data_IF_104483134577
#
_entry.id   IF_104483134577
#
_cell.length_a   1.000
_cell.length_b   1.000
_cell.length_c   1.000
_cell.angle_alpha   90.00
_cell.angle_beta   90.00
_cell.angle_gamma   90.00
#
_symmetry.space_group_name_H-M   'P 1'
#
loop_
_entity.id
_entity.type
_entity.pdbx_description
1 polymer ?
#
# COMPACT_ATOMS: atom_id res chain seq x y z
N UNK A 1 8.08 -36.58 31.32
CA UNK A 1 7.07 -35.53 32.40
C UNK A 1 8.22 -35.19 33.12
N UNK A 2 8.54 -33.94 33.22
CA UNK A 2 7.69 -32.50 33.69
C UNK A 2 8.20 -31.62 32.48
N UNK A 3 6.94 -30.73 32.01
CA UNK A 3 6.39 -29.81 31.47
C UNK A 3 6.71 -28.48 31.63
N UNK A 4 7.21 -27.67 30.86
CA UNK A 4 7.73 -26.53 30.91
C UNK A 4 6.71 -25.52 30.36
N UNK A 5 5.75 -25.12 30.21
CA UNK A 5 4.89 -24.06 29.48
C UNK A 5 4.57 -22.67 30.09
N UNK A 6 5.23 -22.09 28.93
CA UNK A 6 5.11 -20.79 29.13
C UNK A 6 6.54 -19.90 29.09
N UNK A 7 6.48 -19.38 27.81
CA UNK A 7 6.17 -18.08 27.26
C UNK A 7 6.80 -17.54 25.88
N UNK A 8 5.86 -18.35 24.84
CA UNK A 8 6.91 -18.08 23.69
C UNK A 8 6.30 -18.32 21.82
N UNK A 9 4.63 -18.71 22.43
CA UNK A 9 3.76 -19.51 21.35
C UNK A 9 2.56 -18.34 20.18
N UNK A 10 2.67 -17.12 20.56
CA UNK A 10 1.58 -16.57 20.07
C UNK A 10 2.19 -15.74 18.96
N UNK A 11 2.88 -16.05 18.61
CA UNK A 11 3.28 -15.03 17.06
C UNK A 11 3.37 -16.33 15.95
N UNK A 12 4.18 -17.01 16.34
CA UNK A 12 4.76 -17.77 15.08
C UNK A 12 3.66 -18.33 14.40
N UNK A 13 2.01 -18.57 14.79
CA UNK A 13 1.08 -19.22 14.29
C UNK A 13 0.31 -17.97 13.60
N UNK A 14 0.39 -16.91 13.91
CA UNK A 14 0.04 -15.80 13.30
C UNK A 14 0.50 -15.75 11.95
N UNK A 15 1.85 -15.43 11.45
CA UNK A 15 2.65 -15.21 10.05
C UNK A 15 2.45 -16.89 9.37
N UNK A 16 1.90 -17.94 9.54
CA UNK A 16 1.93 -18.87 9.23
C UNK A 16 0.93 -18.88 8.29
N UNK A 17 -0.46 -18.16 8.29
CA UNK A 17 -1.38 -17.90 7.30
C UNK A 17 -1.21 -17.47 6.17
N UNK A 18 0.30 -16.16 5.97
CA UNK A 18 0.63 -15.23 5.03
C UNK A 18 0.49 -15.92 3.40
N UNK A 19 1.89 -16.85 3.34
CA UNK A 19 1.78 -18.18 2.24
C UNK A 19 0.48 -18.48 1.70
N UNK A 20 -0.65 -19.04 2.68
CA UNK A 20 -1.68 -19.55 1.64
C UNK A 20 -2.81 -17.77 1.15
N UNK A 21 -2.76 -17.14 2.53
CA UNK A 21 -3.57 -15.77 2.02
C UNK A 21 -2.92 -14.95 1.23
N UNK A 22 -1.79 -14.77 0.79
CA UNK A 22 -1.14 -13.94 -0.80
C UNK A 22 -1.84 -15.08 -1.76
N UNK A 23 -1.24 -16.34 -1.47
CA UNK A 23 -1.95 -17.41 -2.53
C UNK A 23 -3.45 -17.07 -3.32
N UNK A 24 -4.11 -17.10 -2.56
CA UNK A 24 -5.76 -17.08 -2.41
C UNK A 24 -5.88 -15.74 -2.99
N UNK A 25 -5.30 -14.78 -2.97
CA UNK A 25 -5.40 -12.99 -3.49
C UNK A 25 -5.10 -12.85 -4.91
N UNK A 26 -3.86 -13.70 -5.06
CA UNK A 26 -3.08 -14.23 -6.19
C UNK A 26 -4.10 -14.49 -7.01
N UNK A 27 -4.77 -15.93 -7.00
CA UNK A 27 -5.49 -16.19 -7.62
C UNK A 27 -6.65 -16.06 -7.82
N UNK A 28 -7.29 -14.79 -6.91
CA UNK A 28 -8.56 -13.47 -7.01
C UNK A 28 -8.27 -12.70 -8.40
N UNK A 29 -7.21 -12.34 -8.17
CA UNK A 29 -6.90 -10.78 -8.84
C UNK A 29 -6.16 -11.75 -10.35
N UNK A 30 -6.00 -12.64 -10.49
CA UNK A 30 -5.37 -12.94 -11.73
C UNK A 30 -6.46 -13.97 -12.41
N UNK A 31 -7.23 -14.17 -11.96
CA UNK A 31 -8.58 -14.72 -12.65
C UNK A 31 -9.49 -13.46 -13.11
N UNK A 32 -9.54 -12.39 -12.26
CA UNK A 32 -10.18 -11.40 -12.35
C UNK A 32 -9.45 -10.58 -13.69
N UNK A 33 -8.26 -10.24 -13.70
CA UNK A 33 -7.60 -9.90 -14.56
C UNK A 33 -7.30 -10.44 -16.05
N UNK A 34 -7.33 -11.63 -15.69
CA UNK A 34 -7.50 -12.65 -17.12
C UNK A 34 -8.65 -12.73 -17.87
N UNK A 35 -10.14 -12.50 -17.14
CA UNK A 35 -10.99 -12.57 -17.24
C UNK A 35 -11.44 -11.08 -17.75
N UNK A 36 -11.13 -10.01 -17.35
CA UNK A 36 -11.34 -8.66 -18.16
C UNK A 36 -10.20 -8.77 -19.19
N UNK A 37 -8.77 -9.20 -19.41
CA UNK A 37 -8.27 -8.91 -20.79
C UNK A 37 -9.01 -9.92 -22.00
N UNK A 38 -9.23 -10.80 -21.42
CA UNK A 38 -9.72 -11.82 -22.28
C UNK A 38 -11.43 -11.10 -22.78
N UNK A 39 -11.90 -10.84 -21.76
CA UNK A 39 -13.32 -9.88 -22.82
C UNK A 39 -12.94 -8.59 -23.37
N UNK A 40 -11.73 -7.90 -23.17
CA UNK A 40 -11.39 -6.85 -23.82
C UNK A 40 -10.51 -7.03 -25.27
N UNK A 41 -9.81 -8.50 -24.93
CA UNK A 41 -9.40 -9.05 -26.37
C UNK A 41 -10.83 -9.55 -27.04
N UNK A 42 -11.73 -10.49 -26.82
CA UNK A 42 -12.65 -10.93 -27.58
C UNK A 42 -13.84 -9.88 -28.21
N UNK A 43 -13.76 -8.46 -26.90
CA UNK A 43 -14.52 -7.17 -27.60
C UNK A 43 -13.85 -6.69 -28.52
N UNK A 44 -12.36 -6.14 -28.55
CA UNK A 44 -11.87 -5.68 -29.17
C UNK A 44 -11.62 -6.10 -30.86
N UNK A 45 -12.30 -7.40 -31.40
CA UNK A 45 -12.10 -8.04 -32.25
C UNK A 45 -13.22 -6.93 -32.92
N UNK A 46 -14.58 -6.85 -32.55
CA UNK A 46 -15.95 -6.12 -32.71
C UNK A 46 -15.58 -4.43 -32.94
N UNK A 47 -14.60 -4.14 -31.89
CA UNK A 47 -14.72 -2.84 -31.78
C UNK A 47 -13.55 -2.19 -31.49
N UNK A 48 -12.80 -1.40 -32.63
CA UNK A 48 -11.15 -1.00 -32.03
C UNK A 48 -11.09 -0.92 -30.44
N UNK A 49 -9.51 -1.33 -30.05
CA UNK A 49 -9.89 -1.26 -28.86
C UNK A 49 -9.31 0.32 -27.90
N UNK A 50 -9.54 0.44 -27.27
CA UNK A 50 -9.81 2.21 -26.96
C UNK A 50 -8.26 2.10 -25.98
N UNK A 51 -7.17 2.74 -26.27
CA UNK A 51 -5.74 2.87 -25.27
C UNK A 51 -6.38 2.56 -23.75
N UNK A 52 -7.16 3.51 -23.45
CA UNK A 52 -7.61 3.46 -22.05
C UNK A 52 -7.64 2.33 -21.00
N UNK A 53 -8.35 1.22 -21.83
CA UNK A 53 -9.08 -0.45 -21.68
C UNK A 53 -7.68 -1.35 -21.50
N UNK A 54 -6.83 -0.88 -22.19
CA UNK A 54 -5.21 -1.90 -21.93
C UNK A 54 -4.77 -1.21 -20.95
N UNK A 55 -4.75 0.05 -21.13
CA UNK A 55 -4.12 1.34 -19.54
C UNK A 55 -4.62 0.63 -18.38
N UNK A 56 -6.19 0.38 -18.15
CA UNK A 56 -6.67 -0.08 -17.40
C UNK A 56 -6.83 -1.83 -16.54
N UNK A 57 -6.51 -2.20 -17.64
CA UNK A 57 -6.14 -3.57 -17.84
C UNK A 57 -4.86 -4.46 -16.83
N UNK A 58 -4.11 -3.18 -17.38
CA UNK A 58 -2.22 -3.15 -16.86
C UNK A 58 -2.55 -3.09 -14.93
N UNK A 59 -3.50 -2.37 -14.38
CA UNK A 59 -3.28 -2.00 -13.11
C UNK A 59 -4.01 -3.21 -12.56
N UNK A 60 -4.59 -4.30 -12.44
CA UNK A 60 -4.86 -5.80 -12.03
C UNK A 60 -3.79 -6.49 -12.27
N UNK A 61 -3.02 -6.60 -13.46
CA UNK A 61 -1.72 -7.25 -13.60
C UNK A 61 -0.60 -7.08 -12.93
N UNK A 62 -0.59 -5.66 -12.92
CA UNK A 62 0.66 -5.45 -11.46
C UNK A 62 -0.12 -5.35 -10.28
N UNK A 63 -1.12 -5.68 -10.02
CA UNK A 63 -1.24 -6.18 -8.78
C UNK A 63 -1.16 -7.93 -8.27
N UNK A 64 -1.39 -8.62 -9.27
CA UNK A 64 -1.25 -10.06 -9.57
C UNK A 64 0.78 -9.98 -9.19
N UNK A 65 1.07 -9.48 -10.16
CA UNK A 65 2.37 -9.53 -9.75
C UNK A 65 3.32 -9.12 -8.48
N UNK A 66 2.40 -7.79 -8.18
CA UNK A 66 2.80 -7.66 -6.44
C UNK A 66 2.30 -9.04 -5.27
N UNK A 67 1.51 -9.63 -5.46
CA UNK A 67 0.89 -10.06 -4.72
C UNK A 67 1.81 -11.50 -5.10
N UNK A 68 2.00 -11.99 -6.40
CA UNK A 68 2.84 -13.13 -6.57
C UNK A 68 3.85 -12.98 -5.85
N UNK A 69 4.57 -11.83 -5.92
CA UNK A 69 5.98 -11.49 -5.52
C UNK A 69 5.89 -11.93 -3.89
N UNK A 70 5.12 -11.23 -3.19
CA UNK A 70 4.49 -11.25 -1.49
C UNK A 70 4.24 -13.08 -1.57
N UNK A 71 4.01 -13.65 -2.01
CA UNK A 71 3.63 -14.96 -1.91
C UNK A 71 4.47 -15.80 -1.99
N UNK A 72 5.63 -15.44 -3.10
CA UNK A 72 7.16 -16.08 -2.97
C UNK A 72 8.21 -15.94 -1.98
N UNK A 73 7.91 -14.50 -1.56
CA UNK A 73 8.74 -14.00 -0.55
C UNK A 73 8.14 -14.81 0.98
N UNK A 74 6.99 -14.85 1.26
CA UNK A 74 6.77 -16.00 2.64
C UNK A 74 6.81 -16.93 2.44
N UNK A 75 6.44 -17.87 0.86
CA UNK A 75 6.86 -18.95 0.64
C UNK A 75 8.41 -19.72 0.71
N UNK A 76 9.50 -18.63 0.31
CA UNK A 76 10.63 -19.38 0.71
C UNK A 76 11.10 -19.08 2.28
N UNK A 77 10.40 -17.53 2.52
CA UNK A 77 11.01 -17.49 4.15
C UNK A 77 10.85 -18.78 4.78
N UNK A 78 9.83 -19.05 4.88
CA UNK A 78 8.71 -20.03 5.85
C UNK A 78 9.55 -21.59 5.33
N UNK A 79 9.16 -21.81 4.02
CA UNK A 79 9.83 -23.11 3.46
C UNK A 79 10.84 -23.92 3.56
N UNK A 80 11.63 -22.67 2.89
CA UNK A 80 13.23 -22.76 2.42
C UNK A 80 14.08 -22.24 2.97
N UNK A 81 13.45 -21.52 4.55
CA UNK A 81 14.57 -20.60 5.03
C UNK A 81 15.33 -19.85 4.42
N UNK A 82 15.14 -19.02 3.29
CA UNK A 82 16.08 -18.61 2.52
C UNK A 82 15.28 -16.80 2.51
N UNK A 83 16.10 -15.90 2.74
CA UNK A 83 15.62 -14.85 2.67
C UNK A 83 15.83 -13.61 1.42
N UNK A 84 15.08 -14.01 0.68
CA UNK A 84 15.96 -12.77 -0.57
C UNK A 84 15.20 -11.16 -0.92
N UNK A 85 16.37 -10.60 -0.52
CA UNK A 85 16.49 -9.41 -0.08
C UNK A 85 15.57 -9.22 -1.76
N UNK A 86 15.91 -8.96 -2.76
CA UNK A 86 15.38 -9.27 -3.90
C UNK A 86 13.90 -8.99 -4.49
N UNK A 87 13.17 -10.30 -3.99
CA UNK A 87 12.05 -10.37 -4.21
C UNK A 87 11.66 -9.30 -2.62
N UNK A 88 12.14 -9.25 -1.84
CA UNK A 88 11.82 -8.39 -0.68
C UNK A 88 11.29 -6.82 -1.53
N UNK A 89 12.56 -6.02 -1.81
CA UNK A 89 12.79 -4.78 -2.64
C UNK A 89 11.57 -5.02 -3.40
N UNK A 90 11.10 -6.23 -4.28
CA UNK A 90 10.60 -6.51 -5.32
C UNK A 90 9.17 -6.24 -5.22
N UNK A 91 8.63 -6.74 -3.72
CA UNK A 91 7.14 -6.36 -3.36
C UNK A 91 7.28 -5.05 -3.06
N UNK A 92 7.90 -4.44 -2.52
CA UNK A 92 7.96 -2.88 -1.87
C UNK A 92 7.95 -1.95 -3.32
N UNK A 93 8.54 -2.52 -4.55
CA UNK A 93 8.96 -0.99 -5.25
C UNK A 93 7.51 -1.58 -5.97
N UNK A 94 6.96 -2.86 -6.68
CA UNK A 94 5.28 -3.58 -7.06
C UNK A 94 4.66 -2.73 -6.67
N UNK A 95 4.45 -2.42 -5.13
CA UNK A 95 3.50 -1.88 -4.20
C UNK A 95 3.26 -0.42 -4.83
N UNK A 96 4.35 0.04 -4.32
CA UNK A 96 4.46 1.38 -5.08
C UNK A 96 4.06 1.49 -6.58
N UNK A 97 4.25 0.92 -7.70
CA UNK A 97 3.73 0.78 -9.26
C UNK A 97 2.59 0.71 -9.09
N UNK A 98 1.69 -0.68 -8.46
CA UNK A 98 0.40 -0.20 -8.18
C UNK A 98 -0.36 0.80 -7.74
N UNK A 99 -0.10 1.03 -6.57
CA UNK A 99 -0.73 2.13 -6.29
C UNK A 99 -0.65 3.82 -7.09
N UNK A 100 0.49 3.93 -7.82
CA UNK A 100 0.83 4.82 -8.73
C UNK A 100 -0.34 4.80 -9.84
N UNK A 101 0.05 3.39 -10.83
CA UNK A 101 -0.99 3.02 -11.77
C UNK A 101 -2.56 3.28 -11.13
N UNK A 102 -2.91 3.09 -10.26
CA UNK A 102 -4.33 3.11 -10.64
C UNK A 102 -4.87 4.24 -9.64
N UNK A 103 -3.71 5.42 -9.44
CA UNK A 103 -3.64 6.85 -9.31
C UNK A 103 -3.96 7.27 -11.03
N UNK A 104 -3.02 6.84 -12.00
CA UNK A 104 -3.07 7.43 -13.20
C UNK A 104 -4.19 7.12 -13.87
N UNK A 105 -4.69 5.92 -13.86
CA UNK A 105 -5.80 5.45 -14.18
C UNK A 105 -7.08 6.19 -13.31
N UNK A 106 -7.27 6.94 -12.43
CA UNK A 106 -8.40 7.38 -12.00
C UNK A 106 -8.34 8.84 -12.48
N UNK A 107 -6.94 9.27 -12.84
CA UNK A 107 -6.60 10.69 -13.11
C UNK A 107 -7.20 10.42 -14.54
N UNK A 108 -7.15 9.81 -15.23
CA UNK A 108 -7.44 9.58 -16.90
C UNK A 108 -8.69 8.89 -17.28
N UNK A 109 -9.65 8.66 -16.10
CA UNK A 109 -10.85 8.18 -16.36
C UNK A 109 -11.76 9.99 -15.43
N UNK A 110 -11.00 10.36 -14.59
CA UNK A 110 -11.64 11.49 -14.14
C UNK A 110 -12.17 12.76 -15.07
N UNK A 111 -10.94 12.89 -16.29
CA UNK A 111 -10.85 13.87 -17.02
C UNK A 111 -11.87 13.05 -18.24
N UNK A 112 -12.12 12.37 -18.25
CA UNK A 112 -12.40 11.48 -19.36
C UNK A 112 -12.27 10.71 -20.45
N UNK A 113 -11.02 10.85 -20.59
CA UNK A 113 -9.97 9.94 -21.57
C UNK A 113 -10.43 8.97 -22.01
N UNK A 114 -10.81 9.00 -23.24
CA UNK A 114 -11.49 7.88 -24.54
C UNK A 114 -13.00 7.85 -24.24
N UNK A 115 -13.66 8.42 -22.81
CA UNK A 115 -14.92 8.61 -22.56
C UNK A 115 -16.25 9.76 -22.98
N UNK A 116 -15.39 11.12 -22.83
CA UNK A 116 -16.24 12.54 -23.05
C UNK A 116 -14.62 13.13 -23.88
N UNK A 117 -13.85 12.79 -23.90
CA UNK A 117 -12.83 13.36 -24.58
C UNK A 117 -11.84 12.50 -25.34
N UNK A 118 -11.44 12.49 -26.55
CA UNK A 118 -10.30 11.27 -26.82
C UNK A 118 -8.74 11.83 -27.01
N UNK A 119 -8.71 13.34 -26.77
CA UNK A 119 -7.49 13.39 -26.49
C UNK A 119 -7.04 14.47 -25.44
N UNK A 120 -6.16 14.14 -24.23
CA UNK A 120 -6.17 15.16 -23.48
C UNK A 120 -5.06 16.24 -24.45
N UNK A 121 -5.37 17.74 -23.56
CA UNK A 121 -4.64 18.51 -24.00
C UNK A 121 -3.29 18.29 -23.38
N UNK A 122 -2.07 18.74 -23.85
CA UNK A 122 -0.58 18.56 -23.62
C UNK A 122 -0.55 19.36 -22.34
N UNK A 123 -1.14 20.25 -21.60
CA UNK A 123 -1.15 21.25 -20.83
C UNK A 123 -1.86 20.31 -19.38
N UNK A 124 -2.89 19.66 -19.79
CA UNK A 124 -3.54 18.41 -18.59
C UNK A 124 -2.63 17.05 -18.61
N UNK A 125 -2.06 16.90 -19.58
CA UNK A 125 -1.22 15.85 -19.49
C UNK A 125 0.53 15.77 -18.95
N UNK A 126 0.96 16.96 -18.40
CA UNK A 126 1.99 17.49 -18.38
C UNK A 126 1.23 17.74 -16.79
N UNK A 127 0.46 18.22 -16.31
CA UNK A 127 0.08 18.28 -15.03
C UNK A 127 -0.20 17.47 -14.21
N UNK A 128 -1.01 16.23 -14.81
CA UNK A 128 -0.79 14.34 -14.35
C UNK A 128 0.38 14.06 -14.53
N UNK A 129 1.34 13.90 -15.04
CA UNK A 129 2.51 13.81 -14.64
C UNK A 129 3.51 14.60 -14.21
N UNK A 130 3.43 15.42 -13.84
CA UNK A 130 3.66 16.19 -12.29
C UNK A 130 3.05 16.07 -11.08
N UNK A 131 1.93 15.78 -11.20
CA UNK A 131 1.61 14.69 -9.76
C UNK A 131 1.70 13.57 -9.61
N UNK A 132 1.51 12.77 -10.95
CA UNK A 132 1.81 11.58 -10.53
C UNK A 132 3.42 11.37 -9.61
N UNK A 133 4.53 12.06 -10.90
CA UNK A 133 5.83 12.15 -10.22
C UNK A 133 5.82 12.81 -8.77
N UNK A 134 5.00 13.49 -8.28
CA UNK A 134 4.85 14.14 -6.90
C UNK A 134 4.99 13.27 -5.85
N UNK A 135 3.61 12.52 -6.37
CA UNK A 135 2.80 11.19 -5.61
C UNK A 135 3.53 9.98 -5.45
N UNK A 136 4.89 9.79 -6.59
CA UNK A 136 5.28 8.59 -6.62
C UNK A 136 6.88 9.05 -5.46
N UNK A 137 7.50 10.20 -5.78
CA UNK A 137 8.31 10.65 -4.88
C UNK A 137 7.88 10.64 -2.89
N UNK A 138 6.90 11.32 -2.62
CA UNK A 138 6.28 11.17 -1.83
C UNK A 138 5.79 9.74 -1.03
N UNK A 139 5.40 8.77 -2.08
CA UNK A 139 5.03 7.81 -1.53
C UNK A 139 6.37 6.46 -1.37
N UNK A 140 7.44 6.80 -2.03
CA UNK A 140 8.63 6.15 -1.90
C UNK A 140 9.56 6.87 -0.71
N UNK A 141 9.36 8.26 -0.23
CA UNK A 141 9.61 8.60 0.95
C UNK A 141 9.24 8.43 2.08
N UNK A 142 7.96 7.99 2.39
CA UNK A 142 7.34 7.52 3.61
C UNK A 142 7.32 6.35 3.47
N UNK A 143 7.11 5.64 2.30
CA UNK A 143 7.96 3.81 2.67
C UNK A 143 9.62 3.60 3.07
N UNK A 144 10.55 4.20 2.72
CA UNK A 144 11.89 4.33 2.66
C UNK A 144 12.39 4.92 4.13
N UNK A 145 11.70 5.76 4.89
CA UNK A 145 12.46 5.96 5.84
C UNK A 145 12.41 7.06 6.92
N UNK A 146 10.91 7.65 7.26
CA UNK A 146 10.35 8.41 7.95
C UNK A 146 9.18 9.09 8.10
N UNK A 147 8.73 9.09 9.36
CA UNK A 147 7.23 9.45 9.68
C UNK A 147 6.48 10.78 9.27
N UNK A 148 7.72 11.78 8.87
CA UNK A 148 7.01 13.00 8.61
C UNK A 148 7.40 13.36 6.78
N UNK A 149 7.34 12.38 6.49
CA UNK A 149 6.54 12.29 4.84
C UNK A 149 4.86 11.90 5.52
N UNK A 150 4.24 11.65 6.29
CA UNK A 150 3.12 11.22 6.36
C UNK A 150 1.80 12.20 6.15
N UNK A 151 2.40 13.47 6.36
CA UNK A 151 1.64 15.04 6.63
C UNK A 151 1.89 15.18 5.32
N UNK A 152 2.86 15.19 4.38
CA UNK A 152 2.97 15.07 2.82
C UNK A 152 2.18 14.21 2.43
N UNK A 153 2.10 12.93 2.31
CA UNK A 153 1.32 12.03 1.44
C UNK A 153 -0.38 12.31 1.99
N UNK A 154 -0.79 12.80 3.33
CA UNK A 154 -1.82 12.99 3.65
C UNK A 154 -2.20 14.43 2.55
N UNK A 155 -1.57 15.09 2.76
CA UNK A 155 -1.79 16.36 1.68
C UNK A 155 -1.36 16.18 0.18
N UNK A 156 -0.90 14.91 0.01
CA UNK A 156 -0.84 14.87 -1.50
C UNK A 156 -2.39 13.80 -1.94
N UNK A 157 -2.78 13.00 -1.13
CA UNK A 157 -4.08 12.23 -1.69
C UNK A 157 -4.89 13.34 -1.06
N UNK A 158 -5.39 14.36 -0.51
CA UNK A 158 -6.26 15.22 -0.23
C UNK A 158 -6.70 16.14 -1.23
N UNK A 159 -5.31 16.65 -2.25
CA UNK A 159 -4.96 17.46 -3.54
C UNK A 159 -5.70 16.78 -4.76
N UNK A 160 -5.10 15.31 -4.48
CA UNK A 160 -5.56 14.26 -5.91
C UNK A 160 -6.83 14.12 -5.82
N UNK A 161 -7.43 13.54 -4.54
CA UNK A 161 -9.01 13.48 -4.38
C UNK A 161 -9.61 14.64 -4.62
N UNK A 162 -9.36 15.50 -4.27
CA UNK A 162 -9.47 16.94 -4.81
C UNK A 162 -9.97 17.27 -6.30
N UNK A 163 -9.02 17.39 -6.75
CA UNK A 163 -8.91 17.49 -8.78
C UNK A 163 -9.60 15.63 -9.24
N UNK A 164 -9.41 15.30 -8.67
CA UNK A 164 -10.82 13.88 -8.95
C UNK A 164 -12.00 14.38 -9.00
N UNK A 165 -12.58 14.14 -7.70
CA UNK A 165 -14.16 14.77 -7.77
C UNK A 165 -14.52 16.16 -8.54
N UNK A 166 -13.16 17.18 -8.66
CA UNK A 166 -13.41 18.28 -9.32
C UNK A 166 -14.02 17.78 -10.34
N UNK A 167 -12.95 17.16 -11.44
CA UNK A 167 -13.07 16.68 -12.69
C UNK A 167 -14.93 15.96 -13.01
N UNK A 168 -14.26 14.88 -12.27
CA UNK A 168 -15.73 14.02 -11.83
C UNK A 168 -17.08 15.04 -12.15
N UNK A 169 -17.58 16.09 -10.96
CA UNK A 169 -18.34 16.77 -10.72
C UNK A 169 -18.48 17.69 -12.42
N UNK A 170 -17.30 18.20 -12.87
CA UNK A 170 -17.49 19.08 -14.08
C UNK A 170 -18.57 18.25 -15.06
N UNK A 171 -17.58 16.78 -15.72
CA UNK A 171 -17.78 15.88 -16.86
C UNK A 171 -19.35 15.41 -16.03
N UNK A 172 -19.77 15.11 -14.94
CA UNK A 172 -21.14 14.87 -14.62
C UNK A 172 -22.19 15.92 -15.00
N UNK A 173 -22.10 17.40 -14.93
CA UNK A 173 -22.43 18.58 -15.04
C UNK A 173 -22.31 18.98 -16.72
N UNK A 174 -21.64 18.66 -17.69
CA UNK A 174 -21.35 19.00 -18.89
C UNK A 174 -22.30 17.48 -19.35
N UNK A 175 -22.16 16.70 -18.90
CA UNK A 175 -22.97 15.33 -19.83
C UNK A 175 -24.33 15.65 -19.20
N UNK A 176 -24.55 16.07 -17.96
CA UNK A 176 -26.29 16.48 -17.45
C UNK A 176 -27.00 17.70 -18.73
N UNK A 177 -26.61 18.78 -19.07
CA UNK A 177 -26.48 19.48 -19.85
C UNK A 177 -26.69 19.65 -20.92
N UNK A 178 -25.99 18.31 -21.91
CA UNK A 178 -26.10 17.51 -22.80
C UNK A 178 -27.37 16.84 -22.75
N UNK A 179 -27.91 16.14 -22.10
CA UNK A 179 -28.97 15.02 -21.63
C UNK A 179 -30.48 15.64 -21.51
N UNK A 180 -30.01 17.26 -21.22
CA UNK A 180 -31.33 17.82 -21.13
C UNK A 180 -31.81 18.01 -22.27
N UNK A 181 -30.51 19.04 -23.41
CA UNK A 181 -30.80 19.56 -24.58
C UNK A 181 -31.33 18.64 -25.61
N UNK A 182 -30.79 17.06 -25.24
CA UNK A 182 -31.10 16.12 -26.41
C UNK A 182 -32.79 15.49 -25.81
N UNK A 183 -33.00 15.30 -24.36
CA UNK A 183 -34.69 15.54 -24.45
C UNK A 183 -35.37 16.07 -24.88
N UNK A 184 -35.41 17.52 -24.87
CA UNK A 184 -35.94 18.79 -25.98
C UNK A 184 -35.83 18.27 -26.80
N UNK A 185 -34.96 17.78 -27.76
CA UNK A 185 -34.96 17.23 -29.35
C UNK A 185 -34.91 16.32 -29.85
N UNK A 186 -35.56 15.19 -29.14
CA UNK A 186 -35.84 13.87 -29.31
C UNK A 186 -35.35 12.76 -29.94
N UNK A 187 -33.81 12.83 -29.99
CA UNK A 187 -32.81 12.07 -30.62
C UNK A 187 -32.67 11.05 -29.88
N UNK A 188 -32.84 10.14 -29.72
CA UNK A 188 -33.49 8.60 -28.76
C UNK A 188 -31.52 7.81 -29.33
N UNK A 189 -31.27 7.95 -30.09
CA UNK A 189 -29.85 7.14 -30.50
C UNK A 189 -28.84 8.31 -29.66
N UNK A 190 -28.90 9.77 -29.81
CA UNK A 190 -27.47 10.15 -28.93
C UNK A 190 -28.06 9.98 -27.44
N UNK A 191 -29.60 10.21 -27.01
CA UNK A 191 -29.65 9.87 -25.36
C UNK A 191 -29.34 8.94 -25.01
N UNK A 192 -29.50 7.82 -25.65
CA UNK A 192 -28.95 6.15 -25.35
C UNK A 192 -27.55 6.26 -25.03
N UNK A 193 -26.56 6.54 -26.15
CA UNK A 193 -24.77 6.68 -26.17
C UNK A 193 -24.60 8.07 -24.56
N UNK A 194 -25.05 9.30 -24.24
CA UNK A 194 -24.62 10.12 -23.36
C UNK A 194 -25.41 9.64 -22.22
N UNK A 195 -26.49 9.39 -22.07
CA UNK A 195 -27.04 8.37 -20.66
C UNK A 195 -25.98 7.10 -20.12
N UNK A 196 -25.63 6.38 -21.03
CA UNK A 196 -24.36 5.78 -20.90
C UNK A 196 -23.53 6.33 -20.07
N UNK A 197 -22.70 6.95 -20.74
CA UNK A 197 -21.45 7.85 -20.01
C UNK A 197 -21.93 8.84 -18.60
N UNK A 198 -23.45 9.28 -18.53
CA UNK A 198 -23.57 9.87 -17.41
C UNK A 198 -23.61 8.80 -15.91
N UNK A 199 -24.18 7.79 -16.79
CA UNK A 199 -24.35 6.40 -15.57
C UNK A 199 -22.83 6.09 -15.48
N UNK A 200 -22.00 5.59 -16.40
CA UNK A 200 -20.15 5.70 -15.90
C UNK A 200 -20.10 6.79 -14.92
N UNK A 201 -19.81 7.60 -15.17
CA UNK A 201 -19.34 8.88 -14.83
C UNK A 201 -20.11 8.62 -12.64
N UNK A 202 -21.28 8.85 -12.81
CA UNK A 202 -22.10 8.36 -11.20
C UNK A 202 -21.30 7.55 -10.83
N UNK A 203 -21.67 5.68 -11.22
CA UNK A 203 -21.22 4.96 -10.77
C UNK A 203 -19.53 5.29 -10.26
N UNK A 204 -18.73 5.75 -11.06
CA UNK A 204 -17.36 6.09 -10.59
C UNK A 204 -16.99 6.99 -9.92
N UNK A 205 -18.13 8.53 -9.48
CA UNK A 205 -17.85 9.18 -8.33
C UNK A 205 -18.31 8.23 -7.40
N UNK A 206 -18.60 7.39 -7.05
CA UNK A 206 -19.26 6.45 -6.07
C UNK A 206 -18.24 5.37 -5.46
N UNK A 207 -17.65 4.54 -6.67
CA UNK A 207 -16.34 3.77 -6.38
C UNK A 207 -15.27 4.97 -5.86
N UNK A 208 -14.54 6.02 -6.05
CA UNK A 208 -13.73 7.29 -5.78
C UNK A 208 -14.16 7.49 -4.57
N UNK A 209 -15.19 7.58 -3.67
CA UNK A 209 -16.06 8.25 -2.57
C UNK A 209 -14.97 6.67 -1.74
N UNK A 210 -15.45 5.46 -1.50
CA UNK A 210 -15.30 4.47 -1.07
C UNK A 210 -14.34 4.20 -0.97
N UNK A 211 -13.03 3.93 -2.51
CA UNK A 211 -11.31 4.25 -1.90
C UNK A 211 -11.26 5.39 -1.24
N UNK A 212 -11.62 6.74 -1.14
CA UNK A 212 -11.42 7.54 -0.67
C UNK A 212 -11.28 7.89 1.17
N UNK A 213 -12.87 7.19 1.25
CA UNK A 213 -12.88 6.78 2.82
C UNK A 213 -11.95 5.81 3.14
N UNK A 214 -11.81 4.34 2.72
CA UNK A 214 -10.80 3.35 2.97
C UNK A 214 -9.63 3.42 3.39
N UNK A 215 -8.88 4.42 2.24
CA UNK A 215 -7.52 5.21 2.31
C UNK A 215 -7.26 5.95 3.43
N UNK A 216 -8.09 6.70 3.97
CA UNK A 216 -8.50 7.71 5.04
C UNK A 216 -8.30 6.71 6.43
N UNK A 217 -8.91 5.56 6.18
CA UNK A 217 -9.52 4.54 7.41
C UNK A 217 -8.11 4.07 7.34
N UNK A 218 -7.51 3.57 6.74
CA UNK A 218 -6.37 2.84 6.70
C UNK A 218 -5.32 3.49 7.47
N UNK A 219 -5.34 5.19 6.60
CA UNK A 219 -3.86 5.83 7.06
C UNK A 219 -4.59 6.01 9.02
N UNK A 220 -5.76 6.51 9.37
CA UNK A 220 -6.12 6.72 10.67
C UNK A 220 -5.80 5.70 11.23
N UNK A 221 -5.93 4.16 11.05
CA UNK A 221 -5.85 3.15 11.72
C UNK A 221 -4.65 3.03 11.80
N UNK A 222 -3.45 3.10 10.76
CA UNK A 222 -2.18 2.69 10.71
C UNK A 222 -0.89 3.89 11.80
N UNK A 223 -1.72 5.22 11.77
CA UNK A 223 -1.24 6.45 12.77
C UNK A 223 -1.44 5.75 13.90
N UNK A 224 -2.94 5.52 14.78
CA UNK A 224 -3.20 4.82 15.49
C UNK A 224 -2.19 3.92 16.41
N UNK A 225 -1.59 2.92 15.36
CA UNK A 225 -0.74 1.85 15.81
C UNK A 225 0.39 2.07 15.72
N UNK A 226 0.96 3.01 14.90
CA UNK A 226 2.19 3.72 15.61
C UNK A 226 2.05 4.69 16.37
N UNK A 227 1.34 5.39 16.81
CA UNK A 227 1.04 5.81 17.88
C UNK A 227 1.28 5.19 19.67
N UNK A 228 0.16 3.86 19.23
CA UNK A 228 0.92 3.02 20.46
C UNK A 228 2.43 2.32 20.37
N UNK A 229 2.71 2.28 19.15
CA UNK A 229 4.31 1.45 19.10
C UNK A 229 5.35 2.60 19.69
N UNK A 230 5.11 3.35 19.73
CA UNK A 230 6.19 4.93 19.93
C UNK A 230 5.77 5.15 22.10
N UNK A 231 4.80 4.65 22.25
CA UNK A 231 4.57 4.84 24.19
C UNK A 231 4.83 3.50 24.47
N UNK A 232 4.46 2.36 23.72
CA UNK A 232 5.40 1.49 24.38
C UNK A 232 6.89 1.24 25.12
N UNK A 233 7.55 2.18 24.46
CA UNK A 233 9.11 2.16 24.74
C UNK A 233 9.60 3.23 25.89
N UNK A 234 8.23 4.08 26.10
CA UNK A 234 8.82 5.04 27.23
C UNK A 234 8.49 4.41 29.02
N UNK A 235 7.62 3.02 28.65
CA UNK A 235 7.24 2.70 30.20
C UNK A 235 8.37 1.51 30.09
N UNK A 236 8.83 1.29 29.00
CA UNK A 236 9.66 -0.01 28.75
C UNK A 236 11.05 0.40 29.66
N UNK A 237 11.12 1.88 28.87
CA UNK A 237 12.90 2.69 29.41
C UNK A 237 12.73 3.23 30.75
N UNK A 238 11.34 3.05 31.79
CA UNK A 238 11.41 3.30 33.06
C UNK A 238 12.03 2.37 33.99
N UNK A 239 11.83 0.91 33.73
CA UNK A 239 12.37 -0.08 33.99
C UNK A 239 14.00 -0.82 33.94
N UNK A 240 14.89 -0.21 32.28
CA UNK A 240 15.72 0.18 32.82
C UNK A 240 16.40 0.94 33.43
N UNK A 241 15.59 2.44 33.85
CA UNK A 241 16.74 3.14 34.75
C UNK A 241 16.23 2.84 36.12
N UNK A 242 15.24 1.83 36.76
CA UNK A 242 14.72 1.22 38.08
C UNK A 242 16.35 0.53 38.53
N UNK A 243 17.27 -0.22 38.00
CA UNK A 243 17.99 -0.65 38.52
C UNK A 243 19.69 -0.45 37.80
N UNK A 244 20.80 -0.67 39.29
CA UNK A 244 21.75 -0.69 38.80
C UNK A 244 22.30 -0.94 38.18
N UNK A 245 23.00 -0.28 36.64
CA UNK A 245 24.10 -0.94 35.99
C UNK A 245 25.27 -0.63 36.19
N UNK A 246 26.21 -1.51 35.88
CA UNK A 246 27.59 -0.94 35.99
C UNK A 246 28.49 -1.53 34.54
N UNK A 247 28.91 -0.39 33.97
CA UNK A 247 29.40 -0.77 32.77
C UNK A 247 30.85 -1.15 33.22
N UNK A 248 30.99 -2.33 32.88
CA UNK A 248 32.44 -2.76 33.33
C UNK A 248 33.48 -2.07 31.83
N UNK A 249 34.43 -1.10 31.96
CA UNK A 249 35.50 -0.69 30.91
C UNK A 249 36.76 -0.99 31.24
N UNK A 250 37.14 -2.74 30.34
CA UNK A 250 38.14 -2.70 31.00
C UNK A 250 39.60 -2.29 30.71
N UNK A 251 40.00 -1.64 31.67
CA UNK A 251 40.98 -0.90 31.64
C UNK A 251 42.18 -1.95 32.21
N UNK A 252 43.15 -2.00 31.23
CA UNK A 252 44.72 -2.09 31.39
C UNK A 252 45.23 -2.40 29.72
N UNK A 253 46.55 -2.05 30.26
CA UNK A 253 47.45 -1.98 27.86
C UNK A 253 47.96 -3.06 28.50
N UNK A 254 47.98 -3.94 27.16
CA UNK A 254 49.04 -4.59 26.40
C UNK A 254 49.42 -4.90 25.09
N UNK A 255 50.19 -4.11 24.68
CA UNK A 255 50.42 -4.22 23.01
C UNK A 255 49.84 -5.43 22.17
N UNK A 256 49.54 -5.08 21.33
CA UNK A 256 49.31 -6.02 19.44
C UNK A 256 48.18 -6.59 19.41
N UNK A 257 47.94 -6.04 18.03
CA UNK A 257 46.59 -6.87 17.20
C UNK A 257 45.04 -6.64 17.62
N UNK A 258 44.39 -5.28 16.83
CA UNK A 258 43.20 -4.59 16.97
C UNK A 258 42.96 -5.51 16.02
N UNK A 259 41.19 -6.12 16.41
CA UNK A 259 40.46 -6.68 15.68
C UNK A 259 39.07 -7.16 16.43
N UNK A 260 38.23 -7.00 16.45
CA UNK A 260 37.20 -7.83 17.79
C UNK A 260 37.38 -7.52 19.17
N UNK A 261 36.83 -5.95 19.17
CA UNK A 261 36.29 -5.40 20.88
C UNK A 261 34.80 -6.43 20.65
N UNK A 262 34.32 -7.35 21.24
CA UNK A 262 33.11 -8.15 21.47
C UNK A 262 33.13 -7.79 22.63
N UNK A 263 31.82 -6.85 22.55
CA UNK A 263 31.20 -6.20 24.44
C UNK A 263 30.65 -7.70 24.64
N UNK A 264 31.05 -7.78 26.01
CA UNK A 264 30.18 -9.06 26.47
C UNK A 264 29.06 -8.52 27.70
N UNK A 265 28.05 -8.32 27.35
CA UNK A 265 26.90 -8.05 28.46
C UNK A 265 26.82 -9.10 29.32
N UNK A 266 27.03 -9.16 30.07
CA UNK A 266 26.79 -10.67 31.55
C UNK A 266 25.62 -10.10 32.36
N UNK A 267 24.53 -10.49 32.33
CA UNK A 267 23.25 -10.40 33.09
C UNK A 267 23.78 -11.63 34.56
N UNK A 268 23.71 -10.77 35.82
CA UNK A 268 23.15 -11.91 36.76
C UNK A 268 21.95 -12.25 37.36
N UNK A 269 22.48 -13.92 36.88
CA UNK A 269 20.89 -14.54 37.47
C UNK A 269 21.02 -14.34 39.07
N UNK A 270 19.74 -13.80 39.35
CA UNK A 270 19.27 -13.62 40.39
C UNK A 270 20.05 -14.81 41.63
N UNK A 271 20.02 -13.19 42.84
CA UNK A 271 20.62 -13.80 43.95
C UNK A 271 19.36 -14.09 44.97
N UNK A 272 18.92 -15.69 44.69
CA UNK A 272 17.98 -16.13 45.77
C UNK A 272 19.01 -15.89 47.01
N UNK A 273 18.20 -15.03 48.07
CA UNK A 273 18.45 -14.87 49.53
C UNK A 273 18.16 -15.70 50.17
N UNK A 274 19.25 -16.46 50.49
CA UNK A 274 18.92 -17.77 51.61
C UNK A 274 18.62 -17.03 52.68
N UNK A 275 17.69 -16.60 53.28
CA UNK A 275 17.93 -15.93 54.90
C UNK A 275 17.78 -17.80 55.72
N UNK A 276 19.04 -17.52 56.46
CA UNK A 276 19.57 -18.05 57.57
C UNK A 276 18.87 -19.38 58.12
N UNK A 277 19.11 -20.75 58.23
CA UNK A 277 18.92 -21.55 59.48
C UNK A 277 19.95 -21.01 60.17
N UNK A 278 19.83 -21.51 61.45
CA UNK A 278 20.45 -21.50 62.75
C UNK A 278 21.72 -20.74 63.38
N UNK A 279 21.26 -20.49 64.29
CA UNK A 279 21.81 -20.50 65.62
C UNK A 279 21.41 -19.10 66.97
#
# INVERSE_FOLDING_TARGET
METSSGSGGVSDGAYELLPPLYFTFTLIWALSAASWTFNTCMNAHFQQPNKLQWMLASVPWIKVLQLSLSFLFWYSYFYSNMCSLWVSFGVYIMGIVFKTSAFVSFFLISHGYCITCHRLSLSERRTMAIQSCVFYMTLVGYRASVPYFSGLLLVNYLIVFYVIFNHISRNLNVLRDQLSFIEDESVHAMHDAVYTKYIMFKKFRGAMNVVAVSELAVFISMDNSLENYWEMDAESFKDFRSHEWHIGVPTLPHKESLKDSVVVVIRHPNAYSLSSIGS
#
